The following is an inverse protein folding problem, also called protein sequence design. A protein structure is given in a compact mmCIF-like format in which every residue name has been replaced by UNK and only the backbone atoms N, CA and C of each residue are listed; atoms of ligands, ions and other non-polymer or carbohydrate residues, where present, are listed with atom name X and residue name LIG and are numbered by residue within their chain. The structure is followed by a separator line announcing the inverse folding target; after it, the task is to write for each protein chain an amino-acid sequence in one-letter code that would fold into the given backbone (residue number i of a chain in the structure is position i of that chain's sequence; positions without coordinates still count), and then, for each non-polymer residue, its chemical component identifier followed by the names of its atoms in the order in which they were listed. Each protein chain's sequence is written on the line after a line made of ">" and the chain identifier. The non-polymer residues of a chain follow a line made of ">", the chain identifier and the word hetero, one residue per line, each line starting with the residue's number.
data_IF_499948990994
#
_entry.id   IF_499948990994
#
_cell.length_a   1.000
_cell.length_b   1.000
_cell.length_c   1.000
_cell.angle_alpha   90.00
_cell.angle_beta   90.00
_cell.angle_gamma   90.00
#
_symmetry.space_group_name_H-M   'P 1'
#
loop_
_entity.id
_entity.type
_entity.pdbx_description
1 polymer ?
#
# COMPACT_ATOMS: atom_id res chain seq x y z
N UNK A 1 9.41 -11.77 -15.22
CA UNK A 1 8.83 -11.07 -13.79
C UNK A 1 8.48 -10.50 -14.12
N UNK A 2 6.69 -9.91 -13.69
CA UNK A 2 5.76 -9.06 -13.54
C UNK A 2 6.28 -8.34 -11.98
N UNK A 3 5.56 -7.04 -12.36
CA UNK A 3 5.69 -5.90 -10.86
C UNK A 3 4.40 -5.87 -10.74
N UNK A 4 3.90 -5.83 -9.65
CA UNK A 4 2.39 -5.33 -9.24
C UNK A 4 3.16 -4.53 -7.65
N UNK A 5 2.08 -3.65 -7.61
CA UNK A 5 1.89 -2.87 -6.45
C UNK A 5 0.93 -2.66 -5.44
N UNK A 6 0.96 -3.01 -4.51
CA UNK A 6 -0.39 -2.92 -3.36
C UNK A 6 -0.22 -1.72 -3.06
N UNK A 7 -1.27 -1.01 -2.85
CA UNK A 7 -1.97 0.46 -2.21
C UNK A 7 -2.23 -0.40 -0.92
N UNK A 8 -2.16 0.67 0.32
CA UNK A 8 -2.92 0.55 1.35
C UNK A 8 -3.65 1.53 1.85
N UNK A 9 -4.86 1.85 1.92
CA UNK A 9 -5.63 2.70 2.51
C UNK A 9 -5.39 2.71 4.01
N UNK A 10 -4.95 3.89 4.70
CA UNK A 10 -5.41 3.91 6.31
C UNK A 10 -6.66 3.62 6.45
N UNK A 11 -6.71 3.03 7.69
CA UNK A 11 -7.50 1.95 7.91
C UNK A 11 -7.31 2.10 9.48
N UNK A 12 -8.64 2.26 10.39
CA UNK A 12 -8.81 2.81 11.79
C UNK A 12 -8.91 0.94 12.21
N UNK A 13 -9.64 -0.07 11.46
CA UNK A 13 -9.82 -1.53 12.06
C UNK A 13 -8.41 -1.95 12.99
N UNK A 14 -8.38 -2.20 14.07
CA UNK A 14 -7.79 -2.46 15.22
C UNK A 14 -7.05 -4.11 14.89
N UNK A 15 -8.06 -4.75 14.47
CA UNK A 15 -7.91 -6.41 14.47
C UNK A 15 -6.92 -6.45 13.06
N UNK A 16 -6.19 -5.49 13.01
CA UNK A 16 -5.26 -6.22 11.53
C UNK A 16 -3.98 -6.29 10.93
N UNK A 17 -3.31 -6.01 12.64
CA UNK A 17 -1.94 -5.88 13.11
C UNK A 17 -0.90 -7.76 12.51
N UNK A 18 -1.45 -8.40 13.13
CA UNK A 18 -1.55 -10.28 13.55
C UNK A 18 -1.44 -10.21 11.53
N UNK A 19 -2.50 -9.96 11.46
CA UNK A 19 -2.84 -10.78 9.85
C UNK A 19 -2.17 -10.25 8.82
N UNK A 20 -1.50 -8.64 8.78
CA UNK A 20 -0.86 -7.85 7.99
C UNK A 20 0.23 -8.36 8.45
N UNK A 21 1.16 -8.98 9.81
CA UNK A 21 2.43 -9.23 9.25
C UNK A 21 2.60 -10.88 9.24
N UNK A 22 1.56 -11.40 9.60
CA UNK A 22 1.35 -12.81 8.54
C UNK A 22 1.49 -13.01 7.22
N UNK A 23 1.12 -11.96 6.36
CA UNK A 23 0.54 -11.57 5.23
C UNK A 23 1.92 -10.99 4.27
N UNK A 24 2.58 -9.94 5.30
CA UNK A 24 3.94 -9.52 4.63
C UNK A 24 4.56 -10.60 4.86
N UNK A 25 4.86 -11.29 5.73
CA UNK A 25 6.27 -12.45 6.07
C UNK A 25 5.77 -13.02 4.37
N UNK A 26 4.58 -13.70 4.41
CA UNK A 26 4.36 -14.38 3.38
C UNK A 26 5.16 -13.86 1.70
N UNK A 27 5.27 -12.60 1.53
CA UNK A 27 5.18 -12.05 0.07
C UNK A 27 6.46 -11.39 0.17
N UNK A 28 7.39 -11.86 1.49
CA UNK A 28 8.73 -10.87 1.54
C UNK A 28 9.60 -11.21 0.73
N UNK A 29 9.79 -12.83 0.31
CA UNK A 29 10.70 -13.30 -0.95
C UNK A 29 10.40 -13.06 -2.06
N UNK A 30 8.97 -11.82 -2.62
CA UNK A 30 8.76 -11.49 -3.89
C UNK A 30 9.02 -10.44 -4.23
N UNK A 31 9.22 -9.32 -2.67
CA UNK A 31 9.19 -7.77 -2.87
C UNK A 31 10.35 -7.17 -3.29
N UNK A 32 10.03 -6.20 -4.20
CA UNK A 32 11.11 -5.57 -4.98
C UNK A 32 11.38 -4.02 -4.30
N UNK A 33 10.30 -3.45 -3.54
CA UNK A 33 10.14 -1.98 -2.54
C UNK A 33 9.11 -2.25 -1.67
N UNK A 34 9.49 -1.14 -0.93
CA UNK A 34 8.14 -1.07 0.33
C UNK A 34 8.81 0.31 0.75
N UNK A 35 7.34 0.84 1.07
CA UNK A 35 6.93 2.48 1.82
C UNK A 35 6.13 2.22 2.27
N UNK A 36 6.28 2.04 3.78
CA UNK A 36 4.91 2.56 4.56
C UNK A 36 6.03 2.99 6.18
N UNK A 37 5.18 3.97 7.06
CA UNK A 37 3.88 4.70 6.95
C UNK A 37 3.77 5.72 6.03
N UNK A 38 3.06 5.77 4.97
CA UNK A 38 2.71 7.52 4.29
C UNK A 38 2.05 8.40 5.33
N UNK A 39 2.66 9.52 5.50
CA UNK A 39 1.49 10.64 6.60
C UNK A 39 0.90 11.31 6.19
N UNK A 40 -0.72 11.63 5.86
CA UNK A 40 -0.75 13.14 5.08
C UNK A 40 -0.73 13.27 3.37
N UNK A 41 -0.51 14.48 3.01
CA UNK A 41 -0.16 14.65 1.58
C UNK A 41 -0.93 15.68 0.80
N UNK A 42 -0.87 15.67 -0.57
CA UNK A 42 -1.54 16.70 -1.68
C UNK A 42 -1.77 15.40 -2.36
N UNK A 43 -3.57 15.95 -2.77
CA UNK A 43 -3.90 14.95 -3.98
C UNK A 43 -4.12 16.57 -5.32
N UNK A 44 -2.89 15.62 -6.16
CA UNK A 44 -2.57 16.50 -7.33
C UNK A 44 -3.84 15.95 -8.55
N UNK A 45 -3.88 17.59 -9.15
CA UNK A 45 -4.89 16.91 -10.39
C UNK A 45 -4.63 18.07 -11.22
N UNK A 46 -5.39 17.65 -12.37
CA UNK A 46 -5.48 18.97 -13.60
C UNK A 46 -5.16 20.54 -13.09
N UNK A 47 -6.07 20.40 -11.80
CA UNK A 47 -6.76 21.88 -11.59
C UNK A 47 -5.87 22.51 -10.58
N UNK A 48 -4.49 21.83 -9.95
CA UNK A 48 -4.21 22.30 -8.76
C UNK A 48 -3.98 20.94 -7.79
N UNK A 49 -3.31 21.17 -6.34
CA UNK A 49 -2.80 20.17 -5.98
C UNK A 49 -3.70 20.99 -4.08
N UNK A 50 -4.25 19.61 -3.69
CA UNK A 50 -5.37 20.27 -2.55
C UNK A 50 -4.33 19.11 -1.44
N UNK A 51 -4.41 19.94 0.03
CA UNK A 51 -3.85 19.23 1.46
C UNK A 51 -5.15 17.54 1.46
N UNK A 52 -4.32 16.94 1.78
CA UNK A 52 -5.34 15.38 2.65
C UNK A 52 -5.40 15.71 3.74
N UNK A 53 -6.52 15.76 3.92
CA UNK A 53 -7.02 16.49 5.35
C UNK A 53 -7.98 15.33 6.36
N UNK A 54 -8.91 14.39 5.42
CA UNK A 54 -9.60 13.56 5.89
C UNK A 54 -8.62 11.96 6.08
N UNK A 55 -8.65 11.49 7.29
CA UNK A 55 -7.72 10.21 7.00
C UNK A 55 -8.17 8.87 5.88
N UNK A 56 -9.36 8.93 6.03
CA UNK A 56 -10.07 8.15 4.64
C UNK A 56 -9.11 8.08 3.24
N UNK A 57 -8.70 9.72 2.78
CA UNK A 57 -7.77 9.57 1.80
C UNK A 57 -6.37 9.50 1.92
N UNK A 58 -6.33 8.78 2.99
CA UNK A 58 -4.93 8.50 3.54
C UNK A 58 -4.03 7.67 2.80
N UNK A 59 -3.28 7.65 1.60
CA UNK A 59 -2.87 6.26 1.28
C UNK A 59 -1.72 6.06 2.56
N UNK A 60 -1.85 4.73 3.15
CA UNK A 60 -1.29 4.42 4.00
C UNK A 60 0.64 3.87 4.19
N UNK A 61 0.19 3.27 2.76
CA UNK A 61 1.50 2.97 2.11
C UNK A 61 1.43 1.60 1.26
N UNK A 62 2.36 1.18 0.50
CA UNK A 62 2.83 0.65 -0.76
C UNK A 62 4.02 -0.35 -0.22
N UNK A 63 3.78 -1.69 -1.68
CA UNK A 63 4.04 -2.80 -1.62
C UNK A 63 4.73 -3.10 -3.03
N UNK A 64 6.02 -2.85 -3.55
CA UNK A 64 5.75 -3.46 -4.82
C UNK A 64 6.55 -5.07 -4.81
N UNK A 65 5.54 -5.91 -5.33
CA UNK A 65 6.18 -7.38 -5.43
C UNK A 65 6.56 -7.57 -7.07
N UNK A 66 7.45 -8.83 -6.97
CA UNK A 66 7.45 -9.13 -8.68
C UNK A 66 6.95 -10.49 -8.34
N UNK A 67 6.04 -11.00 -9.17
CA UNK A 67 4.97 -12.33 -9.53
C UNK A 67 5.15 -12.19 -11.20
N UNK A 68 4.69 -13.82 -11.75
CA UNK A 68 4.07 -14.01 -12.83
C UNK A 68 3.04 -13.59 -13.36
N UNK A 69 2.15 -13.21 -13.10
CA UNK A 69 0.42 -12.81 -12.86
C UNK A 69 -0.02 -12.21 -11.77
N UNK A 70 -1.78 -12.00 -11.84
CA UNK A 70 -2.01 -11.31 -10.76
C UNK A 70 -2.72 -12.05 -9.83
N UNK A 71 -2.85 -13.55 -10.20
CA UNK A 71 -3.33 -14.43 -9.48
C UNK A 71 -2.42 -15.27 -8.74
N UNK A 72 -0.78 -15.03 -8.87
CA UNK A 72 0.06 -14.93 -8.12
C UNK A 72 0.93 -14.13 -7.31
N UNK A 73 -0.59 -12.82 -7.30
CA UNK A 73 0.29 -11.79 -6.72
C UNK A 73 -0.41 -11.59 -5.50
N UNK A 74 -1.58 -11.91 -5.48
CA UNK A 74 -2.83 -12.00 -3.97
C UNK A 74 -2.51 -12.88 -3.08
#
# INVERSE_FOLDING_TARGET
>A
MKKFMFIYNASNEVDSNEAWMSWFTAITPHVADMGSEFNGGKIVTSSGAKDITEWSDFVGGYTLINALDMDAAV
#
